data_IF_441008995673
#
_entry.id   IF_441008995673
#
_cell.length_a   1.000
_cell.length_b   1.000
_cell.length_c   1.000
_cell.angle_alpha   90.00
_cell.angle_beta   90.00
_cell.angle_gamma   90.00
#
_symmetry.space_group_name_H-M   'P 1'
#
loop_
_entity.id
_entity.type
_entity.pdbx_description
1 polymer ?
#
# COMPACT_ATOMS: atom_id res chain seq x y z
N UNK A 1 -33.45 35.81 6.00
CA UNK A 1 -33.32 34.36 5.03
C UNK A 1 -32.43 34.28 4.08
N UNK A 2 -31.23 33.77 3.98
CA UNK A 2 -29.81 33.36 2.92
C UNK A 2 -29.64 31.78 3.18
N UNK A 3 -30.30 31.35 2.41
CA UNK A 3 -29.93 30.04 1.81
C UNK A 3 -28.30 29.82 1.67
N UNK A 4 -27.96 28.86 2.58
CA UNK A 4 -26.28 28.66 2.38
C UNK A 4 -26.22 27.21 1.70
N UNK A 5 -26.49 27.65 0.22
CA UNK A 5 -25.87 26.50 -0.50
C UNK A 5 -24.74 26.33 -0.42
N UNK A 6 -24.20 24.69 -0.24
CA UNK A 6 -22.96 24.42 0.46
C UNK A 6 -22.37 23.90 -1.06
N UNK A 7 -22.08 23.86 -1.82
CA UNK A 7 -21.12 24.28 -2.87
C UNK A 7 -19.70 23.15 -2.78
N UNK A 8 -20.37 21.92 -2.48
CA UNK A 8 -18.91 20.71 -2.63
C UNK A 8 -18.36 20.72 -4.50
N UNK A 9 -17.57 21.46 -4.82
CA UNK A 9 -16.99 21.44 -5.84
C UNK A 9 -15.71 20.43 -6.07
N UNK A 10 -16.29 18.96 -6.23
CA UNK A 10 -15.23 18.01 -6.28
C UNK A 10 -13.94 18.36 -6.96
N UNK A 11 -13.04 18.57 -6.44
CA UNK A 11 -11.79 18.47 -6.95
C UNK A 11 -11.46 17.54 -7.79
N UNK A 12 -10.79 18.27 -9.00
CA UNK A 12 -10.27 17.09 -9.85
C UNK A 12 -8.79 16.78 -10.14
N UNK A 13 -9.56 15.03 -10.04
CA UNK A 13 -8.24 14.32 -9.25
C UNK A 13 -6.82 14.34 -10.39
N UNK A 14 -5.61 14.29 -9.86
CA UNK A 14 -4.67 14.31 -10.66
C UNK A 14 -4.79 12.86 -11.43
N UNK A 15 -3.76 12.60 -12.35
CA UNK A 15 -3.91 11.57 -13.34
C UNK A 15 -3.11 10.26 -13.08
N UNK A 16 -2.14 10.72 -11.69
CA UNK A 16 -1.78 9.55 -11.00
C UNK A 16 -2.81 9.03 -9.67
N UNK A 17 -3.59 9.57 -8.98
CA UNK A 17 -4.40 9.54 -7.91
C UNK A 17 -5.55 8.81 -8.61
N UNK A 18 -6.00 9.57 -9.90
CA UNK A 18 -6.81 8.52 -10.80
C UNK A 18 -7.06 7.04 -11.71
N UNK A 19 -5.42 6.81 -11.54
CA UNK A 19 -4.97 5.22 -11.80
C UNK A 19 -4.69 4.96 -10.86
N UNK A 20 -4.52 5.38 -10.08
CA UNK A 20 -4.11 4.35 -8.52
C UNK A 20 -6.33 3.95 -8.06
N UNK A 21 -6.88 4.74 -8.65
CA UNK A 21 -8.43 4.57 -8.12
C UNK A 21 -8.93 3.39 -9.22
N UNK A 22 -8.43 3.83 -10.47
CA UNK A 22 -8.75 2.77 -11.35
C UNK A 22 -8.48 1.14 -10.99
N UNK A 23 -6.91 0.79 -10.81
CA UNK A 23 -6.24 -0.59 -10.59
C UNK A 23 -7.26 -0.91 -9.16
N UNK A 24 -7.10 0.60 -7.89
CA UNK A 24 -8.13 -0.08 -7.07
C UNK A 24 -9.85 -0.53 -6.68
N UNK A 25 -9.77 0.28 -7.83
CA UNK A 25 -11.29 -0.66 -8.53
C UNK A 25 -11.22 -1.98 -9.23
N UNK A 26 -10.46 -1.92 -9.90
CA UNK A 26 -10.06 -3.50 -10.80
C UNK A 26 -9.54 -4.43 -10.00
N UNK A 27 -9.44 -4.62 -8.61
CA UNK A 27 -8.99 -5.23 -7.26
C UNK A 27 -10.32 -5.67 -6.50
N UNK A 28 -11.09 -4.86 -6.70
CA UNK A 28 -12.77 -5.10 -6.35
C UNK A 28 -13.55 -5.95 -6.97
N UNK A 29 -13.83 -5.55 -8.45
CA UNK A 29 -14.37 -6.01 -9.70
C UNK A 29 -13.28 -6.15 -10.80
N UNK A 30 -13.56 -7.91 -11.09
CA UNK A 30 -12.80 -8.08 -12.00
C UNK A 30 -13.01 -7.28 -13.04
N UNK A 31 -14.03 -6.42 -13.49
CA UNK A 31 -13.91 -5.82 -14.64
C UNK A 31 -14.86 -4.29 -14.70
N UNK A 32 -14.30 -3.15 -14.77
CA UNK A 32 -15.10 -1.76 -14.93
C UNK A 32 -14.90 -1.05 -16.23
N UNK A 33 -16.42 -0.26 -16.39
CA UNK A 33 -16.50 0.41 -18.20
C UNK A 33 -15.92 1.68 -17.79
N UNK A 34 -15.69 2.06 -18.95
CA UNK A 34 -14.95 3.61 -18.90
C UNK A 34 -16.61 4.60 -18.19
N UNK A 35 -17.41 4.73 -18.59
CA UNK A 35 -18.59 5.05 -17.84
C UNK A 35 -18.84 5.51 -16.47
N UNK A 36 -18.87 4.01 -15.88
CA UNK A 36 -18.35 3.79 -14.39
C UNK A 36 -17.17 4.71 -13.94
N UNK A 37 -16.13 4.59 -14.77
CA UNK A 37 -14.63 5.21 -13.92
C UNK A 37 -14.85 6.72 -14.00
N UNK A 38 -15.14 7.27 -15.36
CA UNK A 38 -15.93 8.50 -15.24
C UNK A 38 -16.19 8.77 -14.53
N UNK A 39 -17.79 8.80 -14.23
CA UNK A 39 -18.76 8.85 -12.89
C UNK A 39 -17.89 9.37 -12.03
N UNK A 40 -17.23 7.70 -11.40
CA UNK A 40 -16.88 7.57 -9.96
C UNK A 40 -15.66 8.74 -9.89
N UNK A 41 -14.83 9.11 -10.97
CA UNK A 41 -13.43 10.26 -10.63
C UNK A 41 -14.14 10.93 -10.93
N UNK A 42 -15.09 11.89 -11.14
CA UNK A 42 -15.58 13.11 -11.52
C UNK A 42 -14.34 13.90 -13.02
N UNK A 43 -14.40 12.53 -13.49
CA UNK A 43 -14.10 13.51 -14.99
C UNK A 43 -14.48 12.55 -16.44
N UNK A 44 -13.96 12.81 -17.62
CA UNK A 44 -14.41 12.96 -18.57
C UNK A 44 -14.19 10.96 -19.08
N UNK A 45 -14.83 10.62 -19.82
CA UNK A 45 -14.44 9.64 -20.61
C UNK A 45 -13.05 9.35 -21.30
N UNK A 46 -12.89 10.40 -22.23
CA UNK A 46 -11.77 10.59 -22.97
C UNK A 46 -10.56 10.45 -22.03
N UNK A 47 -10.69 11.05 -21.04
CA UNK A 47 -9.39 11.48 -19.86
C UNK A 47 -9.04 9.54 -19.32
N UNK A 48 -10.17 9.36 -19.03
CA UNK A 48 -10.45 7.42 -18.55
C UNK A 48 -9.78 6.86 -19.09
N UNK A 49 -9.83 6.96 -20.75
CA UNK A 49 -9.81 6.20 -21.56
C UNK A 49 -8.17 6.31 -22.19
N UNK A 50 -7.51 7.27 -21.43
CA UNK A 50 -6.37 7.65 -21.83
C UNK A 50 -5.61 7.14 -20.54
N UNK A 51 -6.23 6.91 -19.83
CA UNK A 51 -5.79 6.52 -18.32
C UNK A 51 -5.41 5.01 -17.90
N UNK A 52 -6.40 4.19 -18.99
CA UNK A 52 -6.75 2.67 -19.12
C UNK A 52 -5.77 2.46 -20.04
N UNK A 53 -5.51 3.44 -20.92
CA UNK A 53 -4.43 2.97 -22.03
C UNK A 53 -2.88 2.76 -21.39
N UNK A 54 -2.55 4.23 -20.67
CA UNK A 54 -1.22 3.95 -20.04
C UNK A 54 -1.38 2.60 -19.16
N UNK A 55 -1.92 2.52 -18.33
CA UNK A 55 -1.92 1.29 -17.69
C UNK A 55 -2.14 -0.05 -18.17
N UNK A 56 -2.69 -0.08 -18.96
CA UNK A 56 -2.80 -1.14 -20.19
C UNK A 56 -1.49 -1.62 -20.67
N UNK A 57 -0.48 -0.57 -21.29
CA UNK A 57 0.78 -0.27 -21.71
C UNK A 57 1.86 -0.23 -20.38
N UNK A 58 1.51 -0.09 -19.39
CA UNK A 58 2.36 -0.34 -18.12
C UNK A 58 2.19 -2.02 -17.81
N UNK A 59 1.21 -3.00 -18.16
CA UNK A 59 0.81 -4.36 -18.03
C UNK A 59 0.45 -4.42 -16.67
N UNK A 60 -0.51 -3.41 -16.14
CA UNK A 60 -1.07 -3.48 -14.95
C UNK A 60 -2.53 -3.44 -15.02
N UNK A 61 -3.35 -3.58 -15.92
CA UNK A 61 -4.72 -4.26 -16.45
C UNK A 61 -5.07 -4.46 -17.90
N UNK A 62 -5.70 -5.46 -18.42
CA UNK A 62 -6.14 -5.48 -19.45
C UNK A 62 -7.58 -4.53 -20.04
N UNK A 63 -7.17 -4.33 -21.24
CA UNK A 63 -8.14 -3.15 -22.24
C UNK A 63 -9.56 -4.36 -22.38
N UNK A 64 -10.71 -3.90 -22.47
CA UNK A 64 -11.42 -4.89 -22.82
C UNK A 64 -12.36 -3.67 -23.76
N UNK A 65 -13.28 -4.10 -24.37
CA UNK A 65 -14.66 -3.57 -25.03
C UNK A 65 -15.23 -2.47 -24.06
N UNK A 66 -14.73 -1.10 -23.92
CA UNK A 66 -15.70 -0.20 -23.68
C UNK A 66 -15.17 -0.09 -21.83
N UNK A 67 -13.69 -0.68 -21.21
CA UNK A 67 -13.50 -0.64 -19.91
C UNK A 67 -12.10 -1.17 -20.10
N UNK A 68 -12.09 -1.91 -18.77
CA UNK A 68 -11.08 -2.52 -18.37
C UNK A 68 -11.05 -3.69 -17.52
N UNK A 69 -9.96 -4.78 -17.27
CA UNK A 69 -10.49 -5.85 -16.52
C UNK A 69 -8.79 -6.25 -15.97
N UNK A 70 -8.95 -6.71 -14.60
CA UNK A 70 -7.71 -7.32 -14.12
C UNK A 70 -7.19 -8.23 -14.36
N UNK A 71 -5.73 -8.27 -14.31
CA UNK A 71 -4.80 -9.10 -14.78
C UNK A 71 -5.27 -10.81 -14.44
N UNK A 72 -5.69 -10.57 -13.00
CA UNK A 72 -5.94 -11.80 -12.09
C UNK A 72 -6.88 -12.64 -12.37
N UNK A 73 -7.42 -12.60 -13.88
CA UNK A 73 -9.13 -13.24 -14.08
C UNK A 73 -8.45 -14.24 -15.30
N UNK A 74 -7.53 -14.50 -15.82
CA UNK A 74 -7.57 -15.97 -16.78
C UNK A 74 -7.15 -16.88 -16.21
N UNK A 75 -8.57 -17.60 -15.92
CA UNK A 75 -8.74 -18.73 -15.99
C UNK A 75 -9.48 -19.10 -16.92
N UNK A 76 -9.37 -19.79 -18.25
CA UNK A 76 -10.23 -20.41 -18.96
C UNK A 76 -11.68 -20.76 -18.58
N UNK A 77 -13.18 -20.24 -19.15
CA UNK A 77 -13.80 -20.93 -19.51
C UNK A 77 -14.79 -20.66 -20.94
N UNK A 78 -14.64 -21.05 -21.71
CA UNK A 78 -15.33 -20.79 -23.11
C UNK A 78 -16.67 -21.55 -22.90
N UNK A 79 -17.79 -20.38 -23.15
CA UNK A 79 -18.78 -20.36 -22.63
C UNK A 79 -19.80 -19.50 -22.92
N UNK A 80 -20.22 -19.23 -24.13
CA UNK A 80 -21.28 -18.35 -24.28
C UNK A 80 -22.55 -17.95 -24.08
N UNK A 81 -23.21 -17.27 -23.37
CA UNK A 81 -24.16 -16.74 -22.76
C UNK A 81 -24.46 -15.21 -22.80
N UNK A 82 -25.47 -14.99 -23.95
CA UNK A 82 -25.98 -13.46 -24.41
C UNK A 82 -26.60 -12.90 -22.36
N UNK A 83 -27.07 -12.08 -22.30
CA UNK A 83 -27.70 -11.56 -21.12
C UNK A 83 -28.79 -11.04 -21.37
N UNK A 84 -29.77 -11.19 -20.80
CA UNK A 84 -31.30 -11.03 -20.83
C UNK A 84 -31.72 -10.33 -19.47
N UNK A 85 -32.09 -9.12 -19.78
CA UNK A 85 -32.43 -8.08 -18.29
C UNK A 85 -33.66 -8.53 -18.15
N UNK A 86 -34.18 -8.71 -16.94
CA UNK A 86 -35.08 -8.12 -16.37
C UNK A 86 -35.76 -8.52 -15.45
N UNK A 87 -35.92 -8.11 -13.98
CA UNK A 87 -36.48 -8.22 -12.85
C UNK A 87 -36.14 -7.06 -12.07
N UNK A 88 -37.34 -6.90 -11.12
CA UNK A 88 -37.09 -5.82 -9.68
C UNK A 88 -36.17 -6.49 -8.68
N UNK A 89 -35.98 -5.30 -7.86
CA UNK A 89 -35.12 -5.49 -6.59
C UNK A 89 -36.27 -5.95 -5.64
N UNK A 90 -35.80 -6.89 -4.60
CA UNK A 90 -37.16 -6.81 -3.64
C UNK A 90 -36.47 -6.32 -2.00
N UNK A 91 -36.99 -5.73 -1.76
CA UNK A 91 -36.84 -5.24 -0.33
C UNK A 91 -36.85 -6.31 0.95
N UNK A 92 -36.02 -6.32 1.96
CA UNK A 92 -35.28 -7.02 3.09
C UNK A 92 -36.90 -7.61 3.67
N UNK A 93 -37.36 -8.46 3.96
CA UNK A 93 -38.03 -9.05 4.92
C UNK A 93 -37.98 -10.94 4.45
N UNK A 94 -37.74 -11.45 5.31
CA UNK A 94 -37.69 -12.92 4.95
C UNK A 94 -36.81 -13.84 4.31
N UNK A 95 -35.70 -14.06 5.53
CA UNK A 95 -35.12 -15.14 5.25
C UNK A 95 -35.48 -16.26 5.29
N UNK A 96 -36.25 -17.14 4.89
CA UNK A 96 -36.36 -18.40 4.91
C UNK A 96 -35.65 -19.33 4.80
N UNK A 97 -35.90 -20.54 5.74
CA UNK A 97 -34.73 -21.90 4.97
C UNK A 97 -35.01 -22.24 3.86
N UNK A 98 -33.59 -22.32 3.07
CA UNK A 98 -33.25 -22.97 2.04
C UNK A 98 -32.02 -23.56 2.30
N UNK A 99 -32.63 -25.42 2.12
CA UNK A 99 -31.21 -26.39 2.47
C UNK A 99 -30.29 -25.59 1.24
N UNK A 100 -28.79 -25.38 1.49
CA UNK A 100 -28.00 -25.82 0.35
C UNK A 100 -27.82 -27.07 -0.32
N UNK A 101 -27.81 -26.82 -1.76
CA UNK A 101 -27.45 -28.18 -2.13
C UNK A 101 -26.21 -28.90 -1.73
N UNK A 102 -26.51 -30.28 -0.47
CA UNK A 102 -25.35 -30.70 0.11
C UNK A 102 -24.85 -32.16 -1.70
N UNK A 103 -23.77 -31.07 -1.98
CA UNK A 103 -23.14 -32.38 -2.99
C UNK A 103 -22.48 -31.86 -4.38
N UNK A 104 -21.86 -30.56 -3.37
CA UNK A 104 -20.28 -30.22 -4.50
C UNK A 104 -19.10 -30.72 -3.33
N UNK A 105 -18.06 -31.37 -3.73
CA UNK A 105 -16.87 -31.36 -2.84
C UNK A 105 -16.05 -30.41 -3.04
N UNK A 106 -16.33 -29.40 -2.29
CA UNK A 106 -15.49 -27.96 -2.12
C UNK A 106 -13.97 -28.87 -2.37
N UNK A 107 -12.95 -28.58 -3.00
CA UNK A 107 -11.92 -28.89 -3.31
C UNK A 107 -11.05 -28.39 -2.18
N UNK A 108 -11.58 -27.35 -1.61
CA UNK A 108 -10.89 -26.40 -0.58
C UNK A 108 -11.41 -27.23 0.79
N UNK A 109 -12.00 -27.67 1.13
CA UNK A 109 -13.14 -28.48 2.34
C UNK A 109 -11.91 -29.34 2.99
N UNK A 110 -11.43 -28.94 4.59
CA UNK A 110 -10.68 -28.89 5.13
C UNK A 110 -9.24 -28.39 5.43
N UNK A 111 -8.69 -27.50 4.12
CA UNK A 111 -7.80 -26.96 4.00
C UNK A 111 -7.80 -25.80 5.35
N UNK A 112 -5.96 -26.22 5.84
CA UNK A 112 -5.76 -24.62 7.22
C UNK A 112 -6.35 -23.22 6.27
N UNK A 113 -6.65 -22.52 7.27
CA UNK A 113 -6.84 -21.09 6.80
C UNK A 113 -6.32 -19.91 7.81
N UNK A 114 -5.34 -19.39 6.56
CA UNK A 114 -4.55 -18.13 7.05
C UNK A 114 -5.81 -17.15 7.04
N UNK A 115 -6.08 -15.96 8.52
CA UNK A 115 -6.53 -15.20 8.45
C UNK A 115 -5.46 -13.70 8.02
N UNK A 116 -5.51 -12.82 6.52
CA UNK A 116 -5.04 -11.97 6.50
C UNK A 116 -5.69 -10.44 6.51
N UNK A 117 -5.03 -9.94 7.40
CA UNK A 117 -5.52 -7.95 7.48
C UNK A 117 -4.79 -7.34 7.19
N UNK A 118 -5.12 -6.71 6.21
CA UNK A 118 -3.93 -5.54 5.91
C UNK A 118 -4.61 -4.07 5.90
N UNK A 119 -3.89 -3.05 5.89
CA UNK A 119 -4.41 -1.91 5.18
C UNK A 119 -5.03 -1.67 3.68
N UNK A 120 -6.54 -1.23 3.86
CA UNK A 120 -6.41 -0.77 2.33
C UNK A 120 -5.46 -0.58 1.40
N UNK A 121 -5.79 -0.90 -0.32
CA UNK A 121 -5.14 -1.37 -1.23
C UNK A 121 -4.01 -0.16 -1.48
N UNK A 122 -2.89 -0.29 -1.25
CA UNK A 122 -2.09 0.88 -2.00
C UNK A 122 -1.17 -0.14 -3.06
N UNK A 123 -0.16 0.29 -3.46
CA UNK A 123 0.70 -0.32 -4.71
C UNK A 123 1.48 -1.18 -3.97
N UNK A 124 1.66 -0.69 -2.50
CA UNK A 124 2.83 -1.77 -1.34
C UNK A 124 1.54 -3.53 -1.30
N UNK A 125 0.78 -3.25 -0.52
CA UNK A 125 -0.30 -4.84 0.27
C UNK A 125 -0.49 -5.27 -1.22
N UNK A 126 -0.82 -5.73 -2.49
CA UNK A 126 -1.83 -5.97 -2.91
C UNK A 126 -0.37 -7.55 -3.89
N UNK A 127 0.96 -7.17 -3.84
CA UNK A 127 2.00 -7.66 -3.64
C UNK A 127 2.01 -8.75 -3.03
N UNK A 128 2.47 -7.81 -1.79
CA UNK A 128 2.35 -8.60 -0.47
C UNK A 128 1.19 -10.02 0.12
N UNK A 129 -0.01 -9.50 -0.30
CA UNK A 129 -1.07 -10.81 -0.63
C UNK A 129 -0.48 -11.42 -1.56
N UNK A 130 -0.10 -11.42 -2.80
CA UNK A 130 -0.42 -12.58 -3.89
C UNK A 130 1.17 -13.29 -2.63
N UNK A 131 2.41 -13.03 -3.08
CA UNK A 131 2.76 -13.44 -1.87
C UNK A 131 2.66 -14.41 -0.75
N UNK A 132 1.82 -13.98 -0.36
CA UNK A 132 1.12 -14.39 0.81
C UNK A 132 0.09 -15.73 0.54
N UNK A 133 -0.50 -15.48 -0.68
CA UNK A 133 -1.23 -16.27 -1.44
C UNK A 133 0.01 -17.75 -2.06
N UNK A 134 0.70 -16.93 -2.91
CA UNK A 134 1.66 -18.08 -3.03
C UNK A 134 2.25 -18.98 -1.94
N UNK A 135 2.55 -18.44 -0.97
CA UNK A 135 3.14 -19.20 -0.35
C UNK A 135 2.34 -19.88 0.60
N UNK A 136 1.25 -19.46 0.97
CA UNK A 136 -0.09 -20.26 1.79
C UNK A 136 -0.09 -21.90 0.85
N UNK A 137 -0.22 -21.52 -0.34
CA UNK A 137 -0.39 -22.37 -1.29
C UNK A 137 0.69 -23.64 -1.12
N UNK A 138 2.03 -23.05 -0.90
CA UNK A 138 3.04 -24.14 -0.81
C UNK A 138 2.57 -25.24 0.15
N UNK A 139 2.63 -24.10 1.40
CA UNK A 139 1.76 -25.51 2.59
C UNK A 139 0.56 -26.11 2.29
N UNK A 140 0.03 -25.74 1.49
CA UNK A 140 -1.45 -26.82 1.34
C UNK A 140 -2.33 -25.55 2.05
N UNK A 141 -2.43 -24.52 2.28
CA UNK A 141 -3.02 -23.44 3.15
C UNK A 141 -3.71 -22.41 2.13
N UNK A 142 -5.15 -22.30 2.53
CA UNK A 142 -6.13 -21.01 1.57
C UNK A 142 -5.78 -19.59 2.99
N UNK A 143 -5.84 -18.40 1.93
CA UNK A 143 -5.88 -17.24 3.08
C UNK A 143 -7.56 -17.23 2.87
N UNK A 144 -7.76 -16.08 3.94
CA UNK A 144 -8.77 -15.46 3.74
C UNK A 144 -8.54 -14.14 4.26
N UNK A 145 -8.87 -12.96 3.47
CA UNK A 145 -8.39 -11.86 3.41
C UNK A 145 -9.79 -10.59 3.93
N UNK A 146 -9.13 -9.41 4.56
CA UNK A 146 -9.94 -8.50 5.01
C UNK A 146 -8.79 -7.16 4.98
N UNK A 147 -9.58 -6.32 4.39
CA UNK A 147 -9.03 -4.97 4.47
C UNK A 147 -9.75 -4.12 5.97
N UNK A 148 -8.29 -3.70 6.62
CA UNK A 148 -8.70 -2.72 7.40
C UNK A 148 -8.42 -1.27 7.09
N UNK A 149 -9.22 -0.11 8.05
CA UNK A 149 -9.20 0.94 7.16
C UNK A 149 -8.55 2.20 8.49
N UNK A 150 -7.33 2.88 7.44
CA UNK A 150 -7.08 3.76 8.50
C UNK A 150 -7.93 4.65 9.40
N UNK A 151 -8.86 5.07 8.70
CA UNK A 151 -10.08 5.91 8.83
C UNK A 151 -11.16 5.21 10.14
N UNK A 152 -11.42 4.10 9.64
CA UNK A 152 -12.53 3.05 10.36
C UNK A 152 -11.93 2.04 11.43
N UNK A 153 -12.22 2.28 12.69
CA UNK A 153 -11.86 1.35 13.32
C UNK A 153 -12.10 0.38 13.46
N UNK A 154 -11.72 -0.78 13.02
CA UNK A 154 -12.77 -2.11 12.61
C UNK A 154 -12.11 -3.15 13.00
N UNK A 155 -10.63 -3.03 13.16
CA UNK A 155 -9.55 -3.98 13.23
C UNK A 155 -9.69 -5.43 14.47
N UNK A 156 -10.40 -4.83 14.92
CA UNK A 156 -10.66 -6.32 16.12
C UNK A 156 -12.11 -6.93 16.11
N UNK A 157 -13.24 -6.19 15.36
CA UNK A 157 -14.01 -6.83 14.49
C UNK A 157 -13.70 -7.66 13.27
N UNK A 158 -12.92 -7.51 12.20
CA UNK A 158 -12.38 -8.61 11.47
C UNK A 158 -11.37 -9.63 12.41
N UNK A 159 -10.61 -9.46 13.10
CA UNK A 159 -10.41 -10.29 13.55
C UNK A 159 -11.45 -11.63 14.66
N UNK A 160 -11.72 -11.13 15.24
CA UNK A 160 -13.05 -11.70 15.80
C UNK A 160 -13.66 -12.60 14.82
N UNK A 161 -13.98 -11.90 13.03
CA UNK A 161 -14.36 -12.58 12.56
C UNK A 161 -13.95 -13.80 11.91
N UNK A 162 -12.41 -13.33 12.13
CA UNK A 162 -11.55 -14.27 11.19
C UNK A 162 -11.91 -15.97 12.49
N UNK A 163 -11.80 -15.34 13.63
CA UNK A 163 -11.89 -16.74 14.58
C UNK A 163 -13.45 -17.50 14.46
N UNK A 164 -14.31 -16.96 13.76
CA UNK A 164 -15.24 -17.87 13.22
C UNK A 164 -15.13 -18.46 11.89
N UNK A 165 -13.75 -18.98 11.55
CA UNK A 165 -13.56 -19.67 10.34
C UNK A 165 -13.14 -20.75 11.25
N UNK A 166 -13.58 -22.10 10.94
CA UNK A 166 -13.46 -23.31 11.33
C UNK A 166 -11.87 -23.80 11.00
N UNK A 167 -11.18 -23.86 10.39
CA UNK A 167 -10.20 -24.21 9.83
C UNK A 167 -9.19 -23.10 10.20
N UNK A 168 -9.33 -22.33 10.69
CA UNK A 168 -8.24 -21.02 11.00
C UNK A 168 -6.89 -21.75 11.82
N UNK A 169 -6.15 -21.65 11.17
CA UNK A 169 -4.92 -22.09 11.50
C UNK A 169 -3.81 -21.10 11.91
N UNK A 170 -4.18 -19.73 11.67
CA UNK A 170 -3.19 -18.87 12.45
C UNK A 170 -3.41 -17.09 11.38
N UNK A 171 -2.87 -15.77 11.91
CA UNK A 171 -2.88 -14.68 11.57
C UNK A 171 -1.75 -14.17 11.12
N UNK A 172 -2.08 -13.33 9.82
CA UNK A 172 -1.09 -12.42 9.31
C UNK A 172 -1.97 -11.14 9.29
N UNK A 173 -0.98 -10.38 10.12
CA UNK A 173 -1.89 -8.90 10.42
C UNK A 173 -1.14 -7.57 10.19
N UNK A 174 -1.21 -6.30 9.51
CA UNK A 174 -0.43 -5.39 9.76
C UNK A 174 -1.80 -4.11 10.29
N UNK A 175 -1.32 -3.91 11.91
CA UNK A 175 -2.52 -3.17 12.68
C UNK A 175 -2.19 -1.32 11.96
N UNK A 176 -3.22 -0.83 12.54
CA UNK A 176 -3.06 0.43 12.32
C UNK A 176 -1.82 1.19 13.75
N UNK A 177 -1.19 2.13 13.11
CA UNK A 177 -0.33 2.72 13.92
C UNK A 177 -0.78 3.33 15.03
N UNK A 178 -1.86 3.62 14.70
CA UNK A 178 -2.71 4.46 15.89
C UNK A 178 -2.81 4.28 17.24
N UNK A 179 -2.47 5.39 18.23
CA UNK A 179 -2.56 4.50 19.50
C UNK A 179 -3.69 4.07 20.26
N UNK A 180 -4.97 5.14 19.75
CA UNK A 180 -5.86 4.89 20.09
C UNK A 180 -7.16 3.58 19.74
N UNK A 181 -6.13 2.96 18.95
CA UNK A 181 -7.06 1.65 18.38
C UNK A 181 -5.63 0.92 18.26
N UNK A 182 -4.19 0.76 18.05
CA UNK A 182 -3.03 0.10 17.91
C UNK A 182 -3.51 -0.73 19.57
N UNK A 183 -4.06 -0.02 20.51
CA UNK A 183 -3.45 -0.71 21.87
C UNK A 183 -4.70 -1.83 21.91
N UNK A 184 -5.78 -1.83 21.47
CA UNK A 184 -6.93 -2.72 21.30
C UNK A 184 -6.96 -4.07 20.55
N UNK A 185 -6.39 -3.87 18.95
CA UNK A 185 -5.43 -4.78 18.51
C UNK A 185 -4.51 -5.47 19.31
N UNK A 186 -3.45 -4.78 19.65
CA UNK A 186 -2.33 -5.68 20.22
C UNK A 186 -2.77 -6.45 21.84
N UNK A 187 -4.15 -6.41 22.59
CA UNK A 187 -4.50 -6.65 23.66
C UNK A 187 -5.45 -8.15 22.68
N UNK A 188 -6.02 -8.03 21.68
CA UNK A 188 -6.46 -9.20 21.14
C UNK A 188 -5.05 -9.98 20.87
N UNK A 189 -4.34 -9.40 20.16
CA UNK A 189 -3.19 -10.13 19.51
C UNK A 189 -2.49 -11.38 20.41
N UNK A 190 -2.56 -10.40 21.99
CA UNK A 190 -1.97 -11.30 22.99
C UNK A 190 -2.63 -12.33 23.49
N UNK A 191 -4.01 -12.39 23.36
CA UNK A 191 -5.16 -13.29 23.33
C UNK A 191 -5.95 -14.39 22.52
N UNK A 192 -5.13 -13.87 21.52
CA UNK A 192 -5.44 -14.62 20.14
C UNK A 192 -5.51 -16.30 20.09
N UNK A 193 -6.70 -17.11 19.93
CA UNK A 193 -6.38 -18.48 19.66
C UNK A 193 -5.63 -19.12 18.80
N UNK A 194 -5.06 -18.23 17.86
CA UNK A 194 -4.09 -19.10 16.89
C UNK A 194 -2.96 -18.16 17.03
N UNK A 195 -1.75 -18.51 16.36
CA UNK A 195 -0.86 -17.70 16.32
C UNK A 195 -0.86 -16.64 15.74
N UNK A 196 -0.34 -15.65 15.44
CA UNK A 196 0.00 -13.99 14.77
C UNK A 196 1.44 -13.91 14.38
N UNK A 197 1.28 -13.66 12.97
CA UNK A 197 2.31 -13.04 12.76
C UNK A 197 2.42 -11.42 12.21
N UNK A 198 2.87 -10.53 12.32
CA UNK A 198 2.82 -9.08 12.45
C UNK A 198 3.49 -8.64 11.22
N UNK A 199 3.03 -8.07 10.30
CA UNK A 199 3.43 -7.16 8.57
C UNK A 199 3.66 -5.98 8.90
N UNK A 200 5.07 -5.56 8.68
CA UNK A 200 5.09 -4.15 8.38
C UNK A 200 5.14 -3.39 9.71
N UNK A 201 5.17 -3.64 10.89
CA UNK A 201 4.91 -3.13 12.12
C UNK A 201 5.23 -3.20 13.28
N UNK A 202 5.44 -2.36 14.35
CA UNK A 202 6.33 -3.10 15.54
C UNK A 202 5.07 -3.02 17.03
N UNK A 203 5.68 -3.96 17.51
CA UNK A 203 4.69 -3.50 19.36
C UNK A 203 5.29 -2.07 19.45
N UNK A 204 4.27 -1.26 20.39
CA UNK A 204 3.87 -0.58 21.15
C UNK A 204 5.41 -0.71 22.34
N UNK A 205 6.22 0.31 22.64
CA UNK A 205 7.06 0.52 23.32
C UNK A 205 6.82 -0.70 24.77
N UNK A 206 6.03 -0.35 25.32
CA UNK A 206 5.25 -0.78 26.37
C UNK A 206 4.61 -1.92 26.63
N UNK A 207 4.36 -2.85 25.05
CA UNK A 207 3.71 -3.74 24.79
C UNK A 207 4.06 -4.87 25.36
N UNK A 208 3.10 -5.66 26.17
CA UNK A 208 3.25 -7.07 26.84
C UNK A 208 2.68 -8.32 25.80
N UNK A 209 2.43 -8.05 24.56
CA UNK A 209 2.51 -9.29 23.50
C UNK A 209 3.60 -9.29 22.84
N UNK A 210 4.24 -10.49 23.02
CA UNK A 210 5.17 -10.90 22.07
C UNK A 210 4.58 -11.85 20.79
N UNK A 211 4.68 -11.06 19.65
CA UNK A 211 3.91 -11.93 18.40
C UNK A 211 5.14 -11.62 17.05
N UNK A 212 5.73 -12.84 16.37
CA UNK A 212 6.51 -12.50 15.74
C UNK A 212 5.89 -11.15 14.43
N UNK A 213 7.25 -10.74 13.90
CA UNK A 213 7.03 -9.88 13.30
C UNK A 213 7.98 -9.85 11.89
N UNK A 214 7.74 -9.33 10.88
CA UNK A 214 8.39 -9.46 9.37
C UNK A 214 8.08 -7.85 8.97
N UNK A 215 8.98 -6.97 8.63
CA UNK A 215 9.30 -5.69 8.45
C UNK A 215 10.17 -5.46 7.40
N UNK A 216 10.29 -4.11 6.79
CA UNK A 216 11.20 -3.72 5.99
C UNK A 216 12.17 -2.82 6.61
N UNK A 217 13.55 -3.38 6.43
CA UNK A 217 14.60 -2.80 7.13
C UNK A 217 14.48 -1.00 6.82
N UNK A 218 13.88 -0.14 7.38
CA UNK A 218 13.55 0.96 6.60
C UNK A 218 15.03 1.87 7.45
N UNK A 219 15.35 1.95 8.20
CA UNK A 219 16.82 2.23 8.83
C UNK A 219 18.26 1.89 7.45
N UNK A 220 18.48 0.97 7.48
CA UNK A 220 19.22 0.14 6.36
C UNK A 220 19.23 1.07 5.04
N UNK A 221 17.49 0.92 4.47
CA UNK A 221 17.18 1.79 2.73
C UNK A 221 17.76 2.56 3.28
N UNK A 222 17.65 3.54 4.28
CA UNK A 222 17.91 5.33 4.35
C UNK A 222 19.07 5.17 4.52
N UNK A 223 20.37 4.60 4.89
CA UNK A 223 21.84 4.57 4.97
C UNK A 223 22.38 4.22 3.31
N UNK A 224 21.31 3.43 2.74
CA UNK A 224 21.55 3.40 1.17
C UNK A 224 21.02 4.48 0.28
N UNK A 225 20.38 5.20 0.47
CA UNK A 225 19.75 6.38 0.34
C UNK A 225 20.62 7.50 0.34
N UNK A 226 21.32 8.05 1.90
CA UNK A 226 22.40 8.62 2.17
C UNK A 226 23.65 8.36 1.32
N UNK A 227 24.23 7.02 1.50
CA UNK A 227 25.24 6.65 0.58
C UNK A 227 25.48 7.18 -0.74
N UNK A 228 24.14 7.09 -1.29
CA UNK A 228 23.82 7.27 -2.99
C UNK A 228 23.86 9.20 -3.26
N UNK A 229 23.25 9.61 -2.42
CA UNK A 229 22.96 11.22 -2.36
C UNK A 229 25.17 11.45 -2.43
N UNK A 230 25.48 11.03 -1.59
CA UNK A 230 26.77 11.47 -1.18
C UNK A 230 28.12 11.28 -1.84
N UNK A 231 27.67 9.94 -2.48
CA UNK A 231 28.27 9.75 -4.15
C UNK A 231 28.00 10.64 -4.78
N UNK A 232 27.33 11.08 -5.24
CA UNK A 232 26.51 12.23 -5.71
C UNK A 232 26.82 13.68 -5.66
N UNK A 233 27.33 13.67 -4.66
CA UNK A 233 27.94 15.31 -4.72
C UNK A 233 26.60 16.16 -3.29
N UNK A 234 25.39 15.58 -3.28
CA UNK A 234 24.95 16.07 -2.47
C UNK A 234 24.89 15.42 -0.96
N UNK A 235 25.39 17.61 -0.23
CA UNK A 235 25.46 17.19 0.95
C UNK A 235 24.24 17.88 1.52
N UNK A 236 23.30 18.83 1.01
CA UNK A 236 22.67 19.38 1.61
C UNK A 236 20.81 18.96 1.09
N UNK A 237 20.22 18.26 1.78
CA UNK A 237 19.41 17.25 1.58
C UNK A 237 17.94 17.42 2.07
N UNK A 238 16.58 17.69 2.08
CA UNK A 238 15.94 18.10 2.17
C UNK A 238 14.88 16.79 2.65
N UNK A 239 14.20 16.40 3.87
CA UNK A 239 13.17 15.34 3.47
C UNK A 239 11.57 16.03 3.58
N UNK A 240 10.63 14.83 3.45
CA UNK A 240 9.15 15.05 3.17
C UNK A 240 8.37 13.40 3.35
N UNK A 241 8.12 13.37 4.66
CA UNK A 241 6.75 12.10 4.71
C UNK A 241 5.43 12.34 4.78
N UNK A 242 4.73 11.33 3.63
CA UNK A 242 3.39 11.03 4.40
C UNK A 242 3.00 10.66 5.51
N UNK A 243 1.68 10.68 5.74
CA UNK A 243 1.04 10.54 7.45
C UNK A 243 0.79 8.97 6.92
N UNK A 244 1.81 8.04 7.79
CA UNK A 244 0.95 6.79 7.19
C UNK A 244 1.99 5.74 8.53
N UNK A 245 1.14 5.32 9.08
CA UNK A 245 1.94 3.94 10.05
C UNK A 245 3.07 4.02 10.13
N UNK A 246 4.19 3.74 8.86
CA UNK A 246 5.46 3.60 8.69
C UNK A 246 5.92 4.59 8.66
N UNK A 247 5.23 5.79 8.39
CA UNK A 247 6.48 7.40 8.56
C UNK A 247 7.09 7.84 9.51
N UNK A 248 6.37 7.49 11.16
CA UNK A 248 7.07 7.27 11.98
C UNK A 248 8.95 6.56 12.19
N UNK A 249 8.89 5.20 11.86
CA UNK A 249 9.84 4.57 11.47
C UNK A 249 10.60 5.09 10.31
N UNK A 250 10.55 5.83 9.42
CA UNK A 250 11.72 6.35 8.09
C UNK A 250 12.09 7.31 8.84
N UNK A 251 10.99 8.71 9.47
CA UNK A 251 11.67 9.64 9.96
C UNK A 251 12.57 9.06 11.01
N UNK A 252 12.71 8.22 11.70
CA UNK A 252 13.57 8.03 12.99
C UNK A 252 14.20 7.86 12.10
N UNK A 253 14.27 7.32 11.98
CA UNK A 253 15.20 6.51 10.74
C UNK A 253 16.29 7.25 10.17
N UNK A 254 15.87 8.03 9.11
CA UNK A 254 16.57 9.38 8.74
C UNK A 254 17.33 10.15 9.76
N UNK A 255 16.45 10.41 10.60
CA UNK A 255 17.18 10.98 11.94
C UNK A 255 18.39 10.54 12.74
N UNK A 256 17.85 9.19 12.81
CA UNK A 256 19.13 8.26 12.80
C UNK A 256 19.87 8.44 11.72
N UNK A 257 20.71 8.34 10.38
CA UNK A 257 21.21 8.99 9.78
C UNK A 257 21.89 10.15 9.64
N UNK A 258 20.90 10.93 9.82
CA UNK A 258 21.61 12.23 9.90
C UNK A 258 22.56 12.89 11.28
N UNK A 259 22.06 11.90 12.23
CA UNK A 259 22.81 11.97 13.60
C UNK A 259 23.95 11.15 13.79
N UNK A 260 24.43 9.46 12.86
CA UNK A 260 25.34 8.97 12.72
C UNK A 260 26.40 9.77 11.65
N UNK A 261 26.56 10.92 11.38
CA UNK A 261 27.18 11.92 9.96
C UNK A 261 26.92 13.54 10.13
N UNK A 262 28.20 14.15 10.46
CA UNK A 262 28.14 15.15 10.01
C UNK A 262 28.05 15.73 8.52
N UNK A 263 28.11 14.54 7.55
CA UNK A 263 28.32 14.72 5.97
C UNK A 263 27.13 15.69 5.33
N UNK A 264 25.82 15.66 5.82
CA UNK A 264 24.39 15.69 5.46
C UNK A 264 23.55 16.96 6.41
N UNK A 265 23.56 18.23 5.80
CA UNK A 265 22.74 19.37 6.19
C UNK A 265 21.50 18.89 5.44
N UNK A 266 20.69 18.94 6.91
CA UNK A 266 19.25 18.78 6.48
C UNK A 266 18.20 19.94 6.71
N UNK A 267 17.83 20.89 5.96
CA UNK A 267 17.58 22.03 6.75
C UNK A 267 16.07 21.68 7.26
N UNK A 268 15.62 20.92 6.71
CA UNK A 268 14.06 20.46 6.93
C UNK A 268 13.40 18.85 6.96
N UNK A 269 12.98 18.41 7.96
CA UNK A 269 11.87 17.29 8.00
C UNK A 269 10.56 17.83 7.78
N UNK A 270 9.93 17.40 6.64
CA UNK A 270 8.57 17.41 6.98
C UNK A 270 7.95 16.26 6.93
N UNK A 271 6.55 16.37 8.16
CA UNK A 271 5.89 15.06 8.14
C UNK A 271 4.64 15.41 8.11
N UNK A 272 3.61 14.32 8.75
CA UNK A 272 1.89 14.69 8.81
C UNK A 272 1.72 15.02 7.30
N UNK A 273 2.21 14.88 6.14
CA UNK A 273 2.00 15.28 4.55
C UNK A 273 0.64 14.31 4.66
N UNK A 274 -0.79 14.62 4.39
CA UNK A 274 -1.62 13.70 4.12
C UNK A 274 -1.47 12.76 3.21
N UNK A 275 -1.43 11.36 3.25
CA UNK A 275 -1.36 11.00 2.05
C UNK A 275 -3.03 11.19 0.68
N UNK A 276 -2.14 11.47 -0.28
CA UNK A 276 -2.91 11.88 -1.86
C UNK A 276 -3.56 12.93 -1.37
N UNK A 277 -3.52 13.93 -0.66
CA UNK A 277 -3.46 15.62 -0.78
C UNK A 277 -2.07 16.10 -1.32
N UNK A 278 -2.42 16.92 -1.98
CA UNK A 278 -2.06 17.35 -3.13
C UNK A 278 -1.38 18.64 -2.54
N UNK A 279 -2.57 19.21 -1.78
CA UNK A 279 -3.28 21.35 -1.56
C UNK A 279 -1.89 21.58 -0.88
N UNK A 280 -1.20 20.64 -0.13
CA UNK A 280 0.58 21.45 0.28
C UNK A 280 1.69 21.25 -0.73
N UNK A 281 1.92 20.87 -1.63
CA UNK A 281 2.89 20.19 -2.38
C UNK A 281 3.49 22.06 -3.12
N UNK A 282 2.68 22.70 -3.26
CA UNK A 282 2.98 23.89 -3.16
C UNK A 282 4.17 24.24 -2.78
N UNK A 283 3.80 24.59 -1.06
CA UNK A 283 4.56 24.95 -0.05
C UNK A 283 5.57 24.18 0.30
N UNK A 284 5.43 22.73 0.03
CA UNK A 284 6.50 21.84 -0.12
C UNK A 284 7.53 22.30 -1.29
N UNK A 285 7.86 22.50 -2.36
CA UNK A 285 8.59 23.07 -3.02
C UNK A 285 8.78 24.64 -2.78
N UNK A 286 7.85 25.48 -2.24
CA UNK A 286 8.48 26.85 -1.87
C UNK A 286 9.78 26.64 -0.87
N UNK A 287 9.33 25.52 0.41
CA UNK A 287 10.82 25.11 1.01
C UNK A 287 11.69 25.11 0.51
N UNK A 288 11.69 23.88 -0.55
CA UNK A 288 12.93 23.33 -1.24
C UNK A 288 13.34 24.17 -1.82
N UNK A 289 13.15 25.53 -2.67
CA UNK A 289 13.87 26.17 -2.98
C UNK A 289 14.50 27.65 -2.63
N UNK A 290 13.81 27.84 -1.00
CA UNK A 290 13.95 28.57 -0.24
C UNK A 290 15.46 28.36 0.70
N UNK A 291 15.30 26.65 0.71
CA UNK A 291 16.20 26.51 1.58
C UNK A 291 17.81 25.79 1.02
N UNK A 292 17.77 25.99 -0.48
CA UNK A 292 18.59 25.66 -1.41
C UNK A 292 19.03 24.32 -1.34
N UNK A 293 18.30 23.70 -1.13
CA UNK A 293 18.57 21.93 -1.08
C UNK A 293 18.95 21.37 -2.23
N UNK A 294 19.68 20.40 -2.69
CA UNK A 294 19.77 19.98 -3.76
C UNK A 294 19.41 18.64 -4.12
N UNK A 295 18.75 18.13 -3.46
CA UNK A 295 18.18 16.45 -3.10
C UNK A 295 17.44 16.79 -1.96
N UNK A 296 16.25 15.53 -2.16
CA UNK A 296 15.12 15.21 -1.40
C UNK A 296 14.86 13.93 -1.32
N UNK A 297 14.71 13.19 0.09
CA UNK A 297 14.33 12.54 0.18
C UNK A 297 12.74 11.95 0.44
N UNK A 298 12.22 10.98 0.03
CA UNK A 298 10.50 11.52 -0.03
C UNK A 298 9.65 10.17 0.02
N UNK A 299 9.25 10.09 1.21
CA UNK A 299 8.16 9.20 1.51
C UNK A 299 6.40 9.48 1.57
N UNK A 300 5.73 9.18 -0.10
CA UNK A 300 5.63 8.02 -0.52
C UNK A 300 6.23 8.52 -1.71
N UNK A 301 6.51 7.29 -2.92
CA UNK A 301 6.03 7.70 -4.37
C UNK A 301 5.63 8.38 -5.25
N UNK A 302 4.07 8.78 -4.35
CA UNK A 302 3.35 9.36 -4.89
C UNK A 302 3.40 11.17 -4.66
N UNK A 303 3.99 11.27 -3.20
CA UNK A 303 4.67 12.20 -2.98
C UNK A 303 5.50 13.03 -3.51
N UNK A 304 6.56 12.10 -3.98
CA UNK A 304 7.59 12.47 -5.02
C UNK A 304 7.49 12.46 -6.17
N UNK A 305 6.39 12.25 -6.92
CA UNK A 305 5.68 12.36 -7.98
C UNK A 305 4.93 13.76 -8.32
N UNK A 306 4.25 14.14 -6.88
CA UNK A 306 3.33 15.47 -6.68
C UNK A 306 4.44 16.54 -7.03
N UNK A 307 5.67 16.67 -6.17
CA UNK A 307 6.75 16.83 -5.77
C UNK A 307 7.69 17.34 -7.70
N UNK A 308 7.91 16.43 -8.13
CA UNK A 308 8.53 16.42 -9.11
C UNK A 308 7.54 17.58 -10.46
N UNK A 309 6.08 17.07 -10.36
CA UNK A 309 5.41 17.86 -11.12
C UNK A 309 5.48 19.56 -10.91
N UNK A 310 5.68 19.79 -9.56
CA UNK A 310 5.28 20.88 -8.93
C UNK A 310 6.34 21.79 -9.36
N UNK A 311 7.57 21.08 -9.39
CA UNK A 311 8.86 21.80 -9.79
C UNK A 311 8.94 21.75 -11.27
N UNK A 312 8.71 21.29 -11.71
CA UNK A 312 8.45 21.71 -13.19
C UNK A 312 7.76 22.73 -13.70
N UNK A 313 6.63 22.67 -12.76
CA UNK A 313 5.59 23.93 -13.18
C UNK A 313 5.85 25.04 -12.80
N UNK A 314 7.39 25.18 -11.79
CA UNK A 314 8.16 26.43 -11.49
C UNK A 314 9.36 26.42 -12.31
N UNK A 315 9.47 25.63 -13.40
CA UNK A 315 10.75 25.51 -14.38
C UNK A 315 11.72 24.58 -13.60
N UNK A 316 11.77 24.09 -12.87
CA UNK A 316 12.48 23.26 -11.89
C UNK A 316 12.91 21.78 -12.80
N UNK A 317 14.09 21.15 -12.83
CA UNK A 317 14.05 20.11 -13.47
C UNK A 317 14.14 18.84 -12.44
N UNK A 318 14.24 17.50 -12.23
CA UNK A 318 14.85 16.52 -11.60
C UNK A 318 15.41 15.52 -12.73
N UNK A 319 16.61 14.93 -12.75
CA UNK A 319 17.30 15.24 -11.59
C UNK A 319 17.98 16.88 -11.29
N UNK A 320 18.48 17.56 -12.63
CA UNK A 320 19.14 18.42 -12.94
C UNK A 320 19.18 19.73 -11.89
N UNK A 321 17.73 20.02 -11.63
CA UNK A 321 18.18 21.24 -10.52
C UNK A 321 18.24 20.53 -9.01
N UNK A 322 17.16 19.38 -9.05
CA UNK A 322 16.47 18.93 -7.57
C UNK A 322 16.58 17.23 -8.10
N UNK A 323 17.74 16.58 -7.10
CA UNK A 323 17.46 15.82 -7.10
C UNK A 323 16.30 14.68 -6.15
N UNK A 324 15.48 13.50 -6.52
CA UNK A 324 14.97 12.97 -6.06
C UNK A 324 15.46 11.12 -5.43
N UNK A 325 15.17 10.75 -4.57
CA UNK A 325 14.76 9.58 -4.13
C UNK A 325 13.65 9.05 -3.13
N UNK A 326 12.50 8.38 -3.31
CA UNK A 326 11.16 7.60 -2.96
C UNK A 326 11.24 6.91 -2.41
N UNK A 327 10.75 6.33 -1.15
CA UNK A 327 10.10 5.62 -1.00
C UNK A 327 9.24 4.65 -1.22
N UNK A 328 9.25 3.64 -1.17
CA UNK A 328 8.03 1.82 -1.46
C UNK A 328 8.41 1.73 -2.89
N UNK A 329 8.74 2.16 -4.03
CA UNK A 329 9.46 1.52 -5.10
C UNK A 329 8.56 0.83 -5.95
N UNK A 330 7.34 1.34 -6.15
CA UNK A 330 6.78 0.62 -7.34
C UNK A 330 6.13 1.57 -8.56
N UNK A 331 6.63 0.43 -9.54
CA UNK A 331 6.32 1.07 -10.47
C UNK A 331 5.40 2.59 -10.62
N UNK A 332 5.88 3.42 -10.47
CA UNK A 332 4.91 4.55 -11.09
C UNK A 332 4.95 4.49 -12.59
N UNK A 333 3.51 4.84 -13.04
CA UNK A 333 3.29 4.65 -14.83
C UNK A 333 3.66 6.18 -15.24
N UNK A 334 4.44 6.72 -14.50
CA UNK A 334 5.24 8.44 -14.79
C UNK A 334 6.15 8.13 -16.42
N UNK A 335 5.70 9.36 -17.21
CA UNK A 335 6.83 9.27 -17.97
C UNK A 335 8.38 9.38 -17.46
N UNK A 336 8.55 9.22 -16.31
CA UNK A 336 9.75 10.06 -15.37
C UNK A 336 10.40 9.27 -14.00
N UNK A 337 10.93 8.04 -14.48
CA UNK A 337 11.48 6.55 -13.81
C UNK A 337 11.93 7.82 -12.33
N UNK A 338 11.57 7.38 -11.16
CA UNK A 338 12.04 7.80 -9.54
C UNK A 338 13.45 6.66 -9.32
N UNK A 339 14.20 7.22 -9.08
CA UNK A 339 15.01 6.44 -8.10
C UNK A 339 14.72 6.26 -6.59
N UNK A 340 14.58 4.95 -6.77
CA UNK A 340 13.59 4.79 -5.06
C UNK A 340 14.43 3.04 -4.58
N UNK A 341 14.09 3.66 -2.69
CA UNK A 341 14.31 2.12 -1.76
C UNK A 341 13.27 1.60 -2.37
N UNK A 342 12.82 0.61 -3.03
CA UNK A 342 12.07 -0.46 -3.30
C UNK A 342 12.31 -1.55 -2.35
N UNK A 343 10.86 -1.74 -0.94
CA UNK A 343 10.67 -2.56 -0.22
C UNK A 343 10.92 -3.74 -1.19
N UNK A 344 10.92 -5.06 -0.12
CA UNK A 344 10.69 -6.28 -1.02
C UNK A 344 9.64 -7.01 -0.54
N UNK A 345 8.26 -6.80 -1.43
CA UNK A 345 7.19 -7.34 -1.25
C UNK A 345 7.02 -8.89 -1.36
N UNK A 346 8.09 -9.60 -2.07
CA UNK A 346 7.67 -10.72 -2.42
C UNK A 346 8.33 -11.53 -1.42
N UNK A 347 9.68 -11.09 -0.67
CA UNK A 347 9.99 -12.05 1.04
C UNK A 347 9.32 -11.43 1.50
N UNK A 348 9.03 -10.62 1.85
CA UNK A 348 7.85 -10.17 3.10
C UNK A 348 6.93 -11.11 3.11
N UNK A 349 5.65 -10.96 2.05
CA UNK A 349 5.19 -12.11 2.03
C UNK A 349 5.32 -13.60 2.42
N UNK A 350 6.42 -13.79 1.74
CA UNK A 350 6.91 -15.26 1.77
C UNK A 350 7.21 -15.04 3.46
N UNK A 351 8.18 -14.82 3.53
CA UNK A 351 8.53 -14.85 5.35
C UNK A 351 7.44 -14.87 6.57
N UNK A 352 6.39 -13.63 6.21
CA UNK A 352 5.15 -14.03 7.42
C UNK A 352 4.69 -15.04 7.19
N UNK A 353 4.42 -16.07 5.73
CA UNK A 353 3.34 -17.23 5.94
C UNK A 353 5.04 -18.04 6.58
N UNK A 354 5.68 -17.84 6.12
CA UNK A 354 6.82 -19.47 6.73
C UNK A 354 7.07 -18.90 8.42
N UNK A 355 7.03 -17.48 8.66
CA UNK A 355 7.50 -17.78 9.95
C UNK A 355 6.21 -18.33 11.10
N UNK A 356 4.86 -17.79 10.51
CA UNK A 356 4.12 -18.29 10.55
C UNK A 356 3.61 -19.92 11.10
N UNK A 357 3.81 -20.43 9.94
CA UNK A 357 4.01 -22.01 9.94
C UNK A 357 5.00 -22.66 10.73
N UNK A 358 6.40 -21.92 10.90
CA UNK A 358 7.33 -22.27 12.18
C UNK A 358 6.63 -22.05 13.10
N UNK A 359 6.00 -20.89 13.92
CA UNK A 359 5.13 -20.73 15.08
C UNK A 359 3.71 -21.61 15.73
N UNK A 360 3.78 -22.17 14.17
CA UNK A 360 2.33 -23.35 14.57
C UNK A 360 2.77 -24.55 14.92
N UNK A 361 4.06 -24.97 14.25
CA UNK A 361 4.72 -25.94 14.43
C UNK A 361 5.49 -26.25 15.57
N UNK A 362 5.60 -24.80 16.40
CA UNK A 362 6.79 -24.81 17.55
C UNK A 362 6.28 -23.50 18.19
N UNK A 363 5.08 -23.29 19.03
CA UNK A 363 4.39 -23.09 20.01
C UNK A 363 5.35 -22.41 20.77
N UNK A 364 6.14 -22.86 21.54
CA UNK A 364 7.28 -22.50 22.51
C UNK A 364 9.06 -21.79 21.53
N UNK A 365 8.90 -21.70 20.53
CA UNK A 365 9.70 -21.03 19.65
C UNK A 365 10.10 -19.82 20.20
N UNK A 366 11.36 -19.10 20.49
CA UNK A 366 11.56 -17.74 20.84
C UNK A 366 10.75 -17.06 19.90
N UNK A 367 10.74 -15.94 19.86
CA UNK A 367 9.68 -14.75 19.14
C UNK A 367 10.62 -14.12 18.14
N UNK A 368 10.74 -13.63 17.29
CA UNK A 368 11.32 -13.65 15.75
C UNK A 368 10.61 -12.10 15.33
N UNK A 369 11.90 -11.24 15.54
CA UNK A 369 11.48 -9.72 14.59
C UNK A 369 12.45 -10.19 12.76
N UNK A 370 12.25 -10.02 12.10
CA UNK A 370 12.60 -10.13 10.52
C UNK A 370 12.85 -8.76 10.14
N UNK A 371 13.84 -8.72 8.98
CA UNK A 371 14.31 -7.56 8.89
C UNK A 371 14.49 -8.11 7.18
N UNK A 372 13.68 -7.11 6.09
CA UNK A 372 13.71 -7.46 4.52
C UNK A 372 14.28 -6.69 4.63
N UNK A 373 16.17 -6.05 3.92
CA UNK A 373 16.43 -4.83 3.33
C UNK A 373 16.08 -4.23 1.96
N UNK A 374 15.24 -2.93 2.02
CA UNK A 374 14.71 -2.21 1.13
C UNK A 374 15.97 -2.04 0.03
N UNK A 375 15.72 -2.50 -1.72
CA UNK A 375 17.03 -2.39 -2.55
C UNK A 375 16.73 -0.48 -3.18
N UNK A 376 17.92 -0.16 -2.83
CA UNK A 376 17.61 0.83 -3.86
C UNK A 376 18.45 0.56 -5.15
N UNK A 377 17.33 1.39 -6.38
CA UNK A 377 16.87 1.30 -7.73
C UNK A 377 17.04 2.64 -8.20
N UNK A 378 18.15 2.57 -8.50
CA UNK A 378 18.63 3.55 -9.36
C UNK A 378 18.08 4.13 -10.84
N UNK A 379 17.08 5.37 -10.91
CA UNK A 379 16.73 5.51 -12.62
C UNK A 379 16.66 6.35 -13.26
N UNK A 380 17.60 6.82 -12.31
CA UNK A 380 18.62 8.50 -13.01
C UNK A 380 17.69 9.48 -12.75
N UNK A 381 17.05 9.36 -11.33
CA UNK A 381 16.82 10.94 -10.58
C UNK A 381 17.75 11.68 -9.86
N UNK A 382 18.77 11.14 -9.68
CA UNK A 382 19.92 11.75 -8.90
C UNK A 382 20.90 12.14 -9.76
N UNK A 383 21.25 13.33 -10.09
CA UNK A 383 22.37 13.71 -10.77
C UNK A 383 23.61 13.69 -9.98
N UNK A 384 24.69 13.58 -10.57
CA UNK A 384 25.99 14.45 -10.05
C UNK A 384 26.37 15.80 -9.61
N UNK A 385 26.41 16.46 -8.55
CA UNK A 385 26.70 18.00 -8.79
C UNK A 385 28.26 18.06 -8.14
N UNK A 386 29.18 18.64 -8.96
CA UNK A 386 30.79 18.88 -8.36
C UNK A 386 30.92 20.17 -7.02
#
# INVERSE_FOLDING_TARGET
MAENTNDHHGRDLLPAERQDMILSLLTRQSVVTVTELATLLNTTEITVRRDLTILANAGLLKRVRGGAMSLSGTTTRTGSLTPSFTAPIPTPDGISDMPLPTGIDDPNAGKPVIGVMLPEPSFFWPNVIESIRETANEFGARIVSRESSYDKINETEILDWFTTEPSLCGIIASPSGRPDVGEQTWQWFAHSPVPVVVAERDQPVFGTCYVDSVRTNHHYGLRKAAVHFLQHGHTRIGAAFSDTPTSAVIENGWKHVLNDSDRIDCPFILDGIQPYDTSGVDGIVDRILDTHVTAMLVHSDYLAIAIAQVLERRGKRVPDDISLISIDGYATPSSRPLTVLRSNTKELGDLCVRTLMQRIADPEAATRHIFVDPTLVDRGSVATIS
#
